data_IF_148882790918
#
_entry.id   IF_148882790918
#
_cell.length_a   1.000
_cell.length_b   1.000
_cell.length_c   1.000
_cell.angle_alpha   90.00
_cell.angle_beta   90.00
_cell.angle_gamma   90.00
#
_symmetry.space_group_name_H-M   'P 1'
#
loop_
_entity.id
_entity.type
_entity.pdbx_description
1 polymer ?
2 non-polymer ?
3 non-polymer ?
4 water ?
#
# COMPACT_ATOMS: atom_id res chain seq x y z
N UNK A 4 30.23 1.20 -2.49
CA UNK A 4 30.65 -0.21 -2.75
C UNK A 4 30.45 -1.08 -1.51
N UNK A 5 29.26 -1.00 -0.93
CA UNK A 5 28.94 -1.78 0.26
C UNK A 5 29.12 -3.28 0.05
N UNK A 6 29.74 -3.93 1.03
CA UNK A 6 29.96 -5.37 0.95
C UNK A 6 29.19 -6.13 2.03
N UNK A 7 28.82 -5.44 3.10
CA UNK A 7 28.12 -6.11 4.18
C UNK A 7 27.24 -5.22 5.03
N UNK A 8 26.14 -5.79 5.54
CA UNK A 8 25.27 -5.10 6.47
C UNK A 8 25.54 -5.89 7.75
N UNK A 9 26.03 -5.23 8.79
CA UNK A 9 26.34 -5.91 10.03
C UNK A 9 25.47 -5.48 11.21
N UNK A 10 25.48 -6.30 12.26
CA UNK A 10 24.75 -6.02 13.48
C UNK A 10 23.27 -5.78 13.23
N UNK A 11 22.68 -6.64 12.41
CA UNK A 11 21.28 -6.50 12.07
C UNK A 11 20.36 -7.42 12.85
N UNK A 12 19.21 -6.90 13.25
CA UNK A 12 18.20 -7.70 13.93
C UNK A 12 17.21 -8.02 12.81
N UNK A 13 16.56 -9.18 12.88
CA UNK A 13 15.60 -9.58 11.87
C UNK A 13 14.31 -9.98 12.55
N UNK A 14 13.17 -9.61 11.97
CA UNK A 14 11.89 -9.98 12.59
C UNK A 14 11.77 -11.48 12.80
N UNK A 15 11.27 -11.89 13.96
CA UNK A 15 11.09 -13.30 14.24
C UNK A 15 12.36 -14.11 14.48
N UNK A 16 13.51 -13.46 14.43
CA UNK A 16 14.77 -14.16 14.65
C UNK A 16 15.43 -13.63 15.91
N UNK A 17 16.21 -14.50 16.56
CA UNK A 17 16.93 -14.11 17.76
C UNK A 17 18.32 -13.63 17.33
N UNK A 18 18.94 -12.81 18.18
CA UNK A 18 20.28 -12.33 17.90
C UNK A 18 20.53 -11.35 16.78
N UNK A 19 21.80 -11.22 16.43
CA UNK A 19 22.26 -10.32 15.38
C UNK A 19 22.71 -11.12 14.16
N UNK A 20 22.61 -10.48 12.99
CA UNK A 20 22.95 -11.12 11.75
C UNK A 20 23.77 -10.26 10.82
N UNK A 21 24.52 -10.92 9.95
CA UNK A 21 25.37 -10.25 8.97
C UNK A 21 24.82 -10.59 7.59
N UNK A 22 24.63 -9.56 6.77
CA UNK A 22 24.09 -9.76 5.42
C UNK A 22 25.17 -9.39 4.41
N UNK A 23 25.71 -10.39 3.73
CA UNK A 23 26.76 -10.16 2.75
C UNK A 23 26.17 -9.81 1.40
N UNK A 24 26.74 -8.78 0.76
CA UNK A 24 26.27 -8.31 -0.53
C UNK A 24 27.33 -8.54 -1.61
N UNK A 25 26.87 -8.89 -2.80
CA UNK A 25 27.75 -9.14 -3.93
C UNK A 25 27.00 -8.86 -5.23
N UNK A 26 27.57 -8.03 -6.08
CA UNK A 26 26.99 -7.67 -7.36
C UNK A 26 25.54 -7.19 -7.27
N UNK A 27 25.26 -6.35 -6.28
CA UNK A 27 23.91 -5.81 -6.13
C UNK A 27 22.89 -6.76 -5.54
N UNK A 28 23.34 -7.94 -5.12
CA UNK A 28 22.45 -8.94 -4.53
C UNK A 28 22.92 -9.36 -3.14
N UNK A 29 22.06 -10.11 -2.46
CA UNK A 29 22.41 -10.64 -1.14
C UNK A 29 23.05 -11.99 -1.46
N UNK A 30 24.31 -12.14 -1.08
CA UNK A 30 25.04 -13.39 -1.36
C UNK A 30 24.87 -14.42 -0.25
N UNK A 31 24.77 -13.95 0.98
CA UNK A 31 24.62 -14.85 2.11
C UNK A 31 24.20 -14.12 3.36
N UNK A 32 23.57 -14.84 4.28
CA UNK A 32 23.12 -14.29 5.55
C UNK A 32 23.65 -15.21 6.64
N UNK A 33 24.43 -14.66 7.57
CA UNK A 33 25.01 -15.45 8.64
C UNK A 33 24.74 -14.85 10.01
N UNK A 34 24.45 -15.71 10.98
CA UNK A 34 24.21 -15.22 12.33
C UNK A 34 25.54 -14.81 12.96
N UNK A 35 25.48 -13.86 13.86
CA UNK A 35 26.65 -13.38 14.59
C UNK A 35 26.46 -13.86 16.02
N UNK A 36 27.55 -14.02 16.76
CA UNK A 36 27.47 -14.46 18.15
C UNK A 36 27.71 -13.28 19.08
N UNK A 37 27.99 -12.12 18.48
CA UNK A 37 28.24 -10.91 19.25
C UNK A 37 28.22 -9.73 18.30
N UNK A 38 28.56 -8.54 18.80
CA UNK A 38 28.58 -7.35 17.96
C UNK A 38 29.84 -7.33 17.10
N UNK A 39 29.67 -7.07 15.81
CA UNK A 39 30.79 -7.01 14.86
C UNK A 39 31.34 -5.60 14.76
N UNK A 40 32.66 -5.48 14.50
CA UNK A 40 33.25 -4.14 14.40
C UNK A 40 32.93 -3.52 13.05
N UNK A 41 32.77 -2.21 13.02
CA UNK A 41 32.48 -1.52 11.77
C UNK A 41 33.79 -1.54 10.97
N UNK A 42 33.70 -1.20 9.69
CA UNK A 42 34.86 -1.15 8.83
C UNK A 42 34.42 -0.57 7.50
N UNK A 43 35.37 -0.25 6.63
CA UNK A 43 35.05 0.30 5.33
C UNK A 43 34.23 -0.73 4.55
N UNK A 44 33.22 -0.24 3.83
CA UNK A 44 32.35 -1.08 3.03
C UNK A 44 31.32 -1.88 3.82
N UNK A 45 31.23 -1.60 5.12
CA UNK A 45 30.25 -2.26 5.99
C UNK A 45 29.25 -1.19 6.45
N UNK A 46 27.96 -1.49 6.31
CA UNK A 46 26.93 -0.57 6.77
C UNK A 46 26.50 -1.13 8.12
N UNK A 47 26.71 -0.37 9.18
CA UNK A 47 26.37 -0.83 10.52
C UNK A 47 24.91 -0.55 10.85
N UNK A 48 24.11 -1.61 11.00
CA UNK A 48 22.69 -1.46 11.34
C UNK A 48 22.58 -1.11 12.82
N UNK A 49 23.71 -1.21 13.53
CA UNK A 49 23.76 -0.87 14.95
C UNK A 49 22.68 -1.53 15.80
N UNK A 50 22.44 -2.80 15.56
CA UNK A 50 21.45 -3.58 16.29
C UNK A 50 20.04 -3.06 16.05
N UNK A 51 19.88 -2.40 14.91
CA UNK A 51 18.58 -1.89 14.51
C UNK A 51 17.94 -3.01 13.71
N UNK A 52 16.70 -2.82 13.30
CA UNK A 52 15.98 -3.84 12.55
C UNK A 52 16.17 -3.72 11.03
N UNK A 53 16.48 -4.83 10.35
CA UNK A 53 16.64 -4.82 8.91
C UNK A 53 15.50 -5.60 8.28
N UNK A 54 14.82 -4.97 7.34
CA UNK A 54 13.69 -5.59 6.68
C UNK A 54 13.67 -5.23 5.20
N UNK A 55 12.92 -6.00 4.39
CA UNK A 55 12.86 -5.66 2.98
C UNK A 55 12.14 -4.30 2.96
N UNK A 56 12.17 -3.58 1.84
CA UNK A 56 11.53 -2.25 1.75
C UNK A 56 10.06 -2.15 2.07
N UNK A 57 9.63 -1.00 2.59
CA UNK A 57 8.22 -0.80 2.83
C UNK A 57 7.58 -0.79 1.45
N UNK A 58 6.30 -1.13 1.39
CA UNK A 58 5.55 -1.18 0.14
C UNK A 58 4.30 -0.33 0.28
N UNK A 59 3.93 0.38 -0.79
CA UNK A 59 2.68 1.15 -0.80
C UNK A 59 1.79 0.41 -1.83
N UNK A 60 0.92 -0.48 -1.34
CA UNK A 60 0.05 -1.23 -2.27
C UNK A 60 -1.15 -0.50 -2.84
N UNK A 61 -1.44 0.70 -2.34
CA UNK A 61 -2.60 1.42 -2.83
C UNK A 61 -2.52 2.92 -2.63
N UNK A 62 -2.24 3.66 -3.70
CA UNK A 62 -2.17 5.11 -3.60
C UNK A 62 -2.64 5.70 -4.92
N UNK A 63 -3.06 6.95 -4.88
CA UNK A 63 -3.52 7.65 -6.09
C UNK A 63 -2.57 8.80 -6.36
N UNK A 64 -1.54 8.53 -7.17
CA UNK A 64 -0.57 9.57 -7.49
C UNK A 64 -1.09 10.58 -8.49
N UNK A 65 -2.19 10.29 -9.18
CA UNK A 65 -2.69 11.27 -10.14
C UNK A 65 -3.46 12.38 -9.45
N UNK A 66 -3.98 12.11 -8.24
CA UNK A 66 -4.74 13.10 -7.50
C UNK A 66 -3.96 13.72 -6.33
N UNK A 67 -2.79 13.16 -6.01
CA UNK A 67 -2.02 13.64 -4.86
C UNK A 67 -1.63 15.12 -4.94
N UNK A 68 -1.64 15.77 -3.77
CA UNK A 68 -1.29 17.18 -3.62
C UNK A 68 -2.33 18.13 -4.25
N UNK A 69 -3.59 17.70 -4.38
CA UNK A 69 -4.61 18.57 -4.99
C UNK A 69 -5.80 18.92 -4.10
N UNK A 70 -5.70 18.64 -2.80
CA UNK A 70 -6.82 18.95 -1.89
C UNK A 70 -7.22 20.42 -1.96
N UNK A 71 -8.50 20.67 -2.15
CA UNK A 71 -9.03 22.02 -2.21
C UNK A 71 -9.07 22.65 -3.60
N UNK A 72 -8.66 21.92 -4.63
CA UNK A 72 -8.66 22.50 -5.98
C UNK A 72 -9.63 21.78 -6.92
N UNK A 73 -10.68 22.48 -7.41
CA UNK A 73 -11.06 23.89 -7.19
C UNK A 73 -11.80 24.10 -5.87
N UNK A 74 -12.36 23.02 -5.32
CA UNK A 74 -13.10 23.10 -4.07
C UNK A 74 -12.78 21.94 -3.12
N UNK A 75 -13.16 22.11 -1.86
CA UNK A 75 -12.94 21.09 -0.84
C UNK A 75 -14.10 20.12 -0.72
N UNK A 76 -13.79 18.88 -0.35
CA UNK A 76 -14.80 17.84 -0.13
C UNK A 76 -15.36 18.17 1.25
N UNK A 77 -16.50 18.86 1.29
CA UNK A 77 -17.08 19.26 2.57
C UNK A 77 -17.74 18.18 3.39
N UNK A 78 -18.31 17.17 2.73
CA UNK A 78 -18.99 16.09 3.44
C UNK A 78 -18.05 15.01 3.96
N UNK A 79 -16.85 14.93 3.40
CA UNK A 79 -15.91 13.91 3.84
C UNK A 79 -16.35 12.52 3.40
N UNK A 80 -17.05 12.43 2.28
CA UNK A 80 -17.53 11.16 1.76
C UNK A 80 -16.84 10.76 0.46
N UNK A 81 -16.86 9.47 0.15
CA UNK A 81 -16.28 8.94 -1.08
C UNK A 81 -16.95 9.58 -2.29
N UNK A 82 -18.27 9.67 -2.21
CA UNK A 82 -19.09 10.22 -3.30
C UNK A 82 -18.81 11.69 -3.62
N UNK A 83 -18.73 12.56 -2.61
CA UNK A 83 -18.42 13.96 -2.93
C UNK A 83 -16.97 14.02 -3.41
N UNK A 84 -16.12 13.17 -2.86
CA UNK A 84 -14.73 13.13 -3.27
C UNK A 84 -14.60 12.92 -4.77
N UNK A 85 -15.33 11.95 -5.30
CA UNK A 85 -15.30 11.65 -6.74
C UNK A 85 -15.76 12.89 -7.52
N UNK A 86 -16.79 13.55 -7.01
CA UNK A 86 -17.31 14.73 -7.66
C UNK A 86 -16.32 15.91 -7.61
N UNK A 87 -15.61 16.06 -6.49
CA UNK A 87 -14.61 17.12 -6.38
C UNK A 87 -13.42 16.82 -7.29
N UNK A 88 -13.07 15.53 -7.40
CA UNK A 88 -11.96 15.12 -8.26
C UNK A 88 -12.33 15.37 -9.72
N UNK A 89 -13.58 15.10 -10.07
CA UNK A 89 -14.06 15.30 -11.44
C UNK A 89 -13.80 16.74 -11.88
N UNK A 90 -13.96 17.68 -10.95
CA UNK A 90 -13.73 19.09 -11.26
C UNK A 90 -12.25 19.33 -11.54
N UNK A 91 -11.38 18.70 -10.76
CA UNK A 91 -9.94 18.85 -10.92
C UNK A 91 -9.43 18.08 -12.13
N UNK A 92 -10.01 16.91 -12.38
CA UNK A 92 -9.59 16.10 -13.51
C UNK A 92 -9.75 16.87 -14.81
N UNK A 93 -10.74 17.76 -14.86
CA UNK A 93 -10.99 18.56 -16.06
C UNK A 93 -9.90 19.61 -16.30
N UNK A 94 -9.06 19.85 -15.29
CA UNK A 94 -8.00 20.87 -15.37
C UNK A 94 -6.59 20.26 -15.41
N UNK A 95 -6.51 18.95 -15.56
CA UNK A 95 -5.20 18.31 -15.57
C UNK A 95 -4.34 18.66 -16.77
N UNK A 96 -3.03 18.67 -16.55
CA UNK A 96 -2.06 18.87 -17.64
C UNK A 96 -0.98 17.84 -17.36
N UNK A 97 -0.26 17.47 -18.41
CA UNK A 97 0.82 16.50 -18.33
C UNK A 97 1.83 16.84 -17.25
N UNK A 98 2.42 18.02 -17.33
CA UNK A 98 3.43 18.45 -16.36
C UNK A 98 2.91 18.55 -14.94
N UNK A 99 1.65 18.94 -14.80
CA UNK A 99 1.00 19.08 -13.48
C UNK A 99 0.97 17.72 -12.78
N UNK A 100 0.54 16.70 -13.51
CA UNK A 100 0.48 15.36 -12.94
C UNK A 100 1.89 14.85 -12.60
N UNK A 101 2.83 15.03 -13.52
CA UNK A 101 4.19 14.57 -13.24
C UNK A 101 4.84 15.24 -12.04
N UNK A 102 4.63 16.55 -11.90
CA UNK A 102 5.20 17.30 -10.76
C UNK A 102 4.66 16.81 -9.44
N UNK A 103 3.34 16.67 -9.35
CA UNK A 103 2.71 16.23 -8.12
C UNK A 103 3.03 14.79 -7.77
N UNK A 104 3.02 13.90 -8.77
CA UNK A 104 3.34 12.49 -8.52
C UNK A 104 4.77 12.40 -7.99
N UNK A 105 5.69 13.12 -8.63
CA UNK A 105 7.08 13.10 -8.19
C UNK A 105 7.28 13.64 -6.77
N UNK A 106 6.52 14.65 -6.38
CA UNK A 106 6.64 15.22 -5.03
C UNK A 106 6.33 14.16 -3.97
N UNK A 107 5.27 13.40 -4.21
CA UNK A 107 4.89 12.35 -3.27
C UNK A 107 5.86 11.17 -3.37
N UNK A 108 6.31 10.86 -4.58
CA UNK A 108 7.26 9.76 -4.75
C UNK A 108 8.55 10.03 -3.98
N UNK A 109 9.00 11.30 -3.94
CA UNK A 109 10.22 11.61 -3.19
C UNK A 109 10.01 11.38 -1.68
N UNK A 110 8.83 11.68 -1.18
CA UNK A 110 8.53 11.46 0.24
C UNK A 110 8.56 9.95 0.49
N UNK A 111 8.06 9.18 -0.47
CA UNK A 111 8.05 7.72 -0.35
C UNK A 111 9.47 7.17 -0.34
N UNK A 112 10.33 7.69 -1.21
CA UNK A 112 11.72 7.21 -1.23
C UNK A 112 12.36 7.51 0.12
N UNK A 113 12.08 8.70 0.64
CA UNK A 113 12.63 9.12 1.93
C UNK A 113 12.11 8.22 3.06
N UNK A 114 10.92 7.64 2.85
CA UNK A 114 10.30 6.76 3.85
C UNK A 114 10.55 5.28 3.59
N UNK A 115 11.62 4.97 2.87
CA UNK A 115 11.98 3.58 2.62
C UNK A 115 11.03 2.73 1.79
N UNK A 116 10.19 3.38 0.99
CA UNK A 116 9.25 2.67 0.15
C UNK A 116 9.88 2.48 -1.25
N UNK A 117 10.09 1.23 -1.66
CA UNK A 117 10.70 0.97 -2.95
C UNK A 117 9.75 0.29 -3.93
N UNK A 118 8.52 0.04 -3.48
CA UNK A 118 7.50 -0.59 -4.31
C UNK A 118 6.19 0.14 -4.10
N UNK A 119 5.60 0.63 -5.19
CA UNK A 119 4.37 1.41 -5.11
C UNK A 119 3.40 1.02 -6.21
N UNK A 120 2.12 0.87 -5.84
CA UNK A 120 1.09 0.57 -6.83
C UNK A 120 0.16 1.78 -6.80
N UNK A 121 0.14 2.54 -7.89
CA UNK A 121 -0.73 3.69 -7.97
C UNK A 121 -1.90 3.44 -8.90
N UNK A 122 -3.08 3.86 -8.48
CA UNK A 122 -4.25 3.75 -9.34
C UNK A 122 -4.23 5.06 -10.13
N UNK A 123 -4.73 5.03 -11.36
CA UNK A 123 -4.80 6.22 -12.18
C UNK A 123 -6.17 6.21 -12.85
N UNK A 124 -6.91 7.30 -12.69
CA UNK A 124 -8.26 7.43 -13.23
C UNK A 124 -8.24 7.41 -14.76
N UNK A 125 -8.88 6.41 -15.35
CA UNK A 125 -8.94 6.30 -16.80
C UNK A 125 -10.35 6.55 -17.36
N UNK A 126 -11.17 7.24 -16.57
CA UNK A 126 -12.51 7.63 -17.02
C UNK A 126 -12.24 9.04 -17.52
N UNK A 127 -11.47 9.12 -18.60
CA UNK A 127 -11.06 10.38 -19.19
C UNK A 127 -10.57 10.06 -20.59
N UNK A 128 -11.33 10.49 -21.59
CA UNK A 128 -10.99 10.22 -22.97
C UNK A 128 -9.58 10.64 -23.38
N UNK A 129 -9.05 11.67 -22.73
CA UNK A 129 -7.71 12.16 -23.05
C UNK A 129 -6.61 11.36 -22.37
N UNK A 130 -6.97 10.59 -21.35
CA UNK A 130 -6.03 9.78 -20.58
C UNK A 130 -4.79 10.61 -20.20
N UNK A 131 -5.01 11.86 -19.86
CA UNK A 131 -3.89 12.75 -19.52
C UNK A 131 -3.00 12.26 -18.37
N UNK A 132 -3.61 11.88 -17.26
CA UNK A 132 -2.84 11.42 -16.10
C UNK A 132 -2.11 10.12 -16.39
N UNK A 133 -2.76 9.21 -17.13
CA UNK A 133 -2.12 7.94 -17.45
C UNK A 133 -0.86 8.13 -18.29
N UNK A 134 -0.92 9.01 -19.29
CA UNK A 134 0.25 9.23 -20.13
C UNK A 134 1.38 9.81 -19.30
N UNK A 135 1.04 10.73 -18.41
CA UNK A 135 2.03 11.34 -17.54
C UNK A 135 2.64 10.29 -16.60
N UNK A 136 1.79 9.47 -15.99
CA UNK A 136 2.26 8.45 -15.03
C UNK A 136 3.16 7.40 -15.68
N UNK A 137 2.91 7.08 -16.95
CA UNK A 137 3.75 6.11 -17.65
C UNK A 137 5.18 6.63 -17.78
N UNK A 138 5.32 7.95 -17.92
CA UNK A 138 6.66 8.54 -18.01
C UNK A 138 7.26 8.56 -16.62
N UNK A 139 6.47 8.94 -15.61
CA UNK A 139 6.97 8.96 -14.23
C UNK A 139 7.47 7.56 -13.86
N UNK A 140 6.77 6.52 -14.30
CA UNK A 140 7.17 5.15 -13.98
C UNK A 140 8.60 4.88 -14.47
N UNK A 141 8.90 5.31 -15.68
CA UNK A 141 10.24 5.12 -16.23
C UNK A 141 11.27 5.96 -15.49
N UNK A 142 10.92 7.20 -15.20
CA UNK A 142 11.81 8.13 -14.52
C UNK A 142 12.20 7.73 -13.10
N UNK A 143 11.25 7.19 -12.35
CA UNK A 143 11.51 6.82 -10.96
C UNK A 143 12.06 5.41 -10.76
N UNK A 144 12.13 4.63 -11.84
CA UNK A 144 12.58 3.24 -11.77
C UNK A 144 13.87 2.93 -10.98
N UNK A 145 14.86 3.85 -11.01
CA UNK A 145 16.08 3.56 -10.25
C UNK A 145 15.86 3.49 -8.73
N UNK A 146 14.76 4.07 -8.26
CA UNK A 146 14.47 4.11 -6.83
C UNK A 146 13.21 3.38 -6.41
N UNK A 147 12.20 3.36 -7.28
CA UNK A 147 10.93 2.72 -6.98
C UNK A 147 10.37 1.94 -8.16
N UNK A 148 9.88 0.74 -7.90
CA UNK A 148 9.25 -0.06 -8.94
C UNK A 148 7.77 0.32 -8.83
N UNK A 149 7.30 1.10 -9.80
CA UNK A 149 5.92 1.60 -9.80
C UNK A 149 4.98 0.80 -10.70
N UNK A 150 3.89 0.29 -10.11
CA UNK A 150 2.86 -0.43 -10.88
C UNK A 150 1.72 0.55 -11.11
N UNK A 151 1.13 0.52 -12.29
CA UNK A 151 0.03 1.43 -12.59
C UNK A 151 -1.26 0.64 -12.80
N UNK A 152 -2.30 1.03 -12.06
CA UNK A 152 -3.60 0.38 -12.20
C UNK A 152 -4.50 1.27 -13.05
N UNK A 153 -5.06 0.73 -14.12
CA UNK A 153 -6.00 1.49 -14.97
C UNK A 153 -7.29 1.46 -14.16
N UNK A 154 -7.60 2.57 -13.49
CA UNK A 154 -8.76 2.66 -12.61
C UNK A 154 -9.89 3.46 -13.22
N UNK A 155 -10.99 2.78 -13.62
CA UNK A 155 -12.17 3.40 -14.23
C UNK A 155 -13.01 4.02 -13.12
N UNK A 156 -12.52 5.14 -12.59
CA UNK A 156 -13.17 5.83 -11.47
C UNK A 156 -14.67 6.06 -11.57
N UNK A 157 -15.17 6.34 -12.77
CA UNK A 157 -16.60 6.61 -12.92
C UNK A 157 -17.39 5.41 -13.43
N UNK A 158 -16.76 4.24 -13.35
CA UNK A 158 -17.42 3.02 -13.79
C UNK A 158 -17.01 2.56 -15.17
N UNK A 159 -17.20 1.26 -15.41
CA UNK A 159 -16.88 0.66 -16.70
C UNK A 159 -18.12 0.74 -17.57
N UNK A 160 -19.24 0.27 -17.05
CA UNK A 160 -20.48 0.26 -17.83
C UNK A 160 -21.31 1.54 -17.64
N UNK A 161 -20.99 2.30 -16.60
CA UNK A 161 -21.73 3.52 -16.28
C UNK A 161 -21.11 4.83 -16.78
N UNK A 162 -20.03 4.70 -17.54
CA UNK A 162 -19.34 5.87 -18.08
C UNK A 162 -19.19 5.70 -19.60
N UNK A 163 -19.37 6.77 -20.38
CA UNK A 163 -19.26 6.70 -21.84
C UNK A 163 -17.93 6.10 -22.28
N UNK A 164 -18.00 5.03 -23.06
CA UNK A 164 -16.81 4.36 -23.58
C UNK A 164 -15.89 3.86 -22.47
N UNK A 165 -16.48 3.60 -21.31
CA UNK A 165 -15.69 3.15 -20.18
C UNK A 165 -14.87 1.91 -20.43
N UNK A 166 -15.47 0.88 -21.03
CA UNK A 166 -14.72 -0.35 -21.27
C UNK A 166 -13.63 -0.13 -22.32
N UNK A 167 -13.94 0.63 -23.36
CA UNK A 167 -12.96 0.92 -24.40
C UNK A 167 -11.75 1.66 -23.81
N UNK A 168 -12.01 2.66 -22.98
CA UNK A 168 -10.92 3.42 -22.37
C UNK A 168 -10.08 2.54 -21.45
N UNK A 169 -10.74 1.62 -20.72
CA UNK A 169 -10.02 0.73 -19.82
C UNK A 169 -9.05 -0.13 -20.62
N UNK A 170 -9.52 -0.68 -21.74
CA UNK A 170 -8.66 -1.51 -22.56
C UNK A 170 -7.56 -0.68 -23.21
N UNK A 171 -7.86 0.57 -23.57
CA UNK A 171 -6.85 1.43 -24.20
C UNK A 171 -5.73 1.65 -23.18
N UNK A 172 -6.11 1.82 -21.92
CA UNK A 172 -5.12 2.03 -20.86
C UNK A 172 -4.18 0.83 -20.74
N UNK A 173 -4.72 -0.38 -20.91
CA UNK A 173 -3.90 -1.59 -20.85
C UNK A 173 -2.98 -1.66 -22.07
N UNK A 174 -3.51 -1.27 -23.24
CA UNK A 174 -2.71 -1.29 -24.46
C UNK A 174 -1.55 -0.29 -24.38
N UNK A 175 -1.75 0.76 -23.59
CA UNK A 175 -0.70 1.77 -23.42
C UNK A 175 0.33 1.32 -22.37
N UNK A 176 0.03 0.26 -21.63
CA UNK A 176 1.00 -0.22 -20.66
C UNK A 176 0.62 -0.38 -19.20
N UNK A 177 -0.62 -0.06 -18.82
CA UNK A 177 -0.99 -0.21 -17.40
C UNK A 177 -0.78 -1.66 -16.96
N UNK A 178 -0.22 -1.82 -15.77
CA UNK A 178 0.12 -3.14 -15.23
C UNK A 178 -1.03 -3.92 -14.60
N UNK A 179 -2.04 -3.18 -14.15
CA UNK A 179 -3.16 -3.76 -13.43
C UNK A 179 -4.51 -3.27 -13.94
N UNK A 180 -5.49 -4.15 -13.96
CA UNK A 180 -6.83 -3.77 -14.38
C UNK A 180 -7.64 -3.43 -13.13
N UNK A 181 -8.28 -2.27 -13.14
CA UNK A 181 -9.10 -1.85 -12.01
C UNK A 181 -10.57 -1.90 -12.32
N UNK A 182 -11.40 -1.68 -11.29
CA UNK A 182 -12.85 -1.68 -11.43
C UNK A 182 -13.42 -1.05 -10.16
N UNK A 183 -14.72 -0.75 -10.18
CA UNK A 183 -15.37 -0.13 -9.03
C UNK A 183 -16.87 -0.50 -9.11
N UNK A 184 -17.17 -1.79 -8.92
CA UNK A 184 -18.55 -2.29 -9.00
C UNK A 184 -19.64 -1.60 -8.19
N UNK A 185 -19.33 -1.16 -6.97
CA UNK A 185 -20.34 -0.48 -6.14
C UNK A 185 -20.71 0.91 -6.64
N UNK A 186 -19.94 1.45 -7.58
CA UNK A 186 -20.22 2.78 -8.13
C UNK A 186 -21.01 2.68 -9.43
N UNK A 187 -21.10 1.48 -10.00
CA UNK A 187 -21.87 1.29 -11.24
C UNK A 187 -23.34 1.56 -10.92
N UNK A 188 -24.11 1.98 -11.93
CA UNK A 188 -25.53 2.30 -11.74
C UNK A 188 -26.38 1.22 -11.09
N UNK A 189 -26.11 -0.04 -11.43
CA UNK A 189 -26.90 -1.15 -10.88
C UNK A 189 -26.03 -2.31 -10.46
N UNK A 190 -26.59 -3.16 -9.61
CA UNK A 190 -25.91 -4.35 -9.14
C UNK A 190 -25.51 -5.22 -10.35
N UNK A 191 -26.38 -5.30 -11.34
CA UNK A 191 -26.10 -6.09 -12.53
C UNK A 191 -24.89 -5.51 -13.29
N UNK A 192 -24.82 -4.18 -13.41
CA UNK A 192 -23.65 -3.58 -14.08
C UNK A 192 -22.41 -3.89 -13.25
N UNK A 193 -22.56 -3.89 -11.93
CA UNK A 193 -21.43 -4.18 -11.05
C UNK A 193 -20.85 -5.56 -11.31
N UNK A 194 -21.72 -6.57 -11.35
CA UNK A 194 -21.28 -7.95 -11.59
C UNK A 194 -20.70 -8.07 -13.01
N UNK A 195 -21.41 -7.53 -13.99
CA UNK A 195 -20.93 -7.62 -15.36
C UNK A 195 -19.58 -6.92 -15.52
N UNK A 196 -19.38 -5.82 -14.82
CA UNK A 196 -18.11 -5.10 -14.94
C UNK A 196 -16.95 -6.00 -14.50
N UNK A 197 -17.21 -6.87 -13.52
CA UNK A 197 -16.16 -7.77 -13.03
C UNK A 197 -15.84 -8.86 -14.05
N UNK A 198 -16.85 -9.37 -14.75
CA UNK A 198 -16.57 -10.37 -15.79
C UNK A 198 -15.67 -9.70 -16.85
N UNK A 199 -15.99 -8.47 -17.24
CA UNK A 199 -15.22 -7.75 -18.24
C UNK A 199 -13.79 -7.46 -17.77
N UNK A 200 -13.65 -7.14 -16.48
CA UNK A 200 -12.36 -6.86 -15.88
C UNK A 200 -11.48 -8.12 -15.93
N UNK A 201 -12.05 -9.24 -15.51
CA UNK A 201 -11.28 -10.49 -15.56
C UNK A 201 -10.92 -10.88 -16.99
N UNK A 202 -11.85 -10.73 -17.93
CA UNK A 202 -11.53 -11.08 -19.31
C UNK A 202 -10.36 -10.24 -19.84
N UNK A 203 -10.31 -8.95 -19.49
CA UNK A 203 -9.20 -8.11 -19.95
C UNK A 203 -7.88 -8.53 -19.31
N UNK A 204 -7.92 -8.88 -18.02
CA UNK A 204 -6.71 -9.30 -17.33
C UNK A 204 -6.13 -10.58 -17.94
N UNK A 205 -7.01 -11.48 -18.39
CA UNK A 205 -6.55 -12.71 -19.01
C UNK A 205 -6.09 -12.46 -20.44
N UNK A 206 -6.78 -11.56 -21.14
CA UNK A 206 -6.41 -11.23 -22.52
C UNK A 206 -5.01 -10.60 -22.60
N UNK A 207 -4.69 -9.74 -21.63
CA UNK A 207 -3.39 -9.07 -21.63
C UNK A 207 -2.35 -9.57 -20.63
N UNK A 208 -2.72 -10.58 -19.84
CA UNK A 208 -1.82 -11.12 -18.79
C UNK A 208 -1.42 -10.01 -17.82
N UNK A 209 -2.41 -9.41 -17.17
CA UNK A 209 -2.17 -8.34 -16.21
C UNK A 209 -2.78 -8.72 -14.86
N UNK A 210 -2.41 -7.98 -13.82
CA UNK A 210 -2.94 -8.23 -12.49
C UNK A 210 -4.29 -7.52 -12.39
N UNK A 211 -5.00 -7.74 -11.28
CA UNK A 211 -6.30 -7.12 -11.06
C UNK A 211 -6.32 -6.51 -9.66
N UNK A 212 -6.89 -5.31 -9.54
CA UNK A 212 -7.03 -4.67 -8.24
C UNK A 212 -8.29 -3.84 -8.32
N UNK A 213 -9.34 -4.37 -7.70
CA UNK A 213 -10.67 -3.76 -7.70
C UNK A 213 -10.98 -2.87 -6.49
N UNK A 214 -11.50 -1.66 -6.73
CA UNK A 214 -11.95 -0.82 -5.61
C UNK A 214 -13.26 -1.56 -5.35
N UNK A 215 -13.24 -2.42 -4.34
CA UNK A 215 -14.36 -3.32 -4.06
C UNK A 215 -15.20 -3.06 -2.82
N UNK A 216 -16.49 -2.77 -3.04
CA UNK A 216 -17.43 -2.54 -1.95
C UNK A 216 -16.94 -1.46 -0.97
N UNK A 217 -16.45 -0.32 -1.48
CA UNK A 217 -16.00 0.76 -0.60
C UNK A 217 -17.25 1.57 -0.30
N UNK A 218 -18.10 1.03 0.59
CA UNK A 218 -19.36 1.67 0.91
C UNK A 218 -19.97 0.96 2.12
N UNK A 219 -20.65 1.72 2.98
CA UNK A 219 -21.27 1.15 4.18
C UNK A 219 -22.65 0.59 3.82
N UNK A 220 -22.65 -0.38 2.90
CA UNK A 220 -23.89 -1.02 2.43
C UNK A 220 -23.76 -2.52 2.66
N UNK A 221 -24.54 -3.06 3.61
CA UNK A 221 -24.45 -4.48 3.93
C UNK A 221 -24.83 -5.40 2.75
N UNK A 222 -25.40 -4.81 1.70
CA UNK A 222 -25.79 -5.58 0.52
C UNK A 222 -24.76 -5.50 -0.61
N UNK A 223 -23.67 -4.75 -0.39
CA UNK A 223 -22.64 -4.61 -1.40
C UNK A 223 -21.70 -5.82 -1.21
N UNK A 224 -21.88 -6.84 -2.04
CA UNK A 224 -21.12 -8.08 -1.95
C UNK A 224 -20.36 -8.45 -3.23
N UNK A 225 -19.81 -7.45 -3.91
CA UNK A 225 -19.08 -7.73 -5.13
C UNK A 225 -17.83 -8.56 -4.87
N UNK A 226 -17.33 -8.51 -3.63
CA UNK A 226 -16.14 -9.28 -3.28
C UNK A 226 -16.34 -10.78 -3.57
N UNK A 227 -17.55 -11.32 -3.40
CA UNK A 227 -17.72 -12.74 -3.68
C UNK A 227 -17.54 -13.06 -5.17
N UNK A 228 -17.88 -12.12 -6.06
CA UNK A 228 -17.70 -12.34 -7.49
C UNK A 228 -16.21 -12.23 -7.81
N UNK A 229 -15.52 -11.27 -7.19
CA UNK A 229 -14.08 -11.13 -7.42
C UNK A 229 -13.36 -12.42 -7.04
N UNK A 230 -13.67 -12.95 -5.85
CA UNK A 230 -13.03 -14.17 -5.39
C UNK A 230 -13.41 -15.40 -6.22
N UNK A 231 -14.69 -15.52 -6.59
CA UNK A 231 -15.17 -16.66 -7.38
C UNK A 231 -14.55 -16.70 -8.77
N UNK A 232 -14.48 -15.55 -9.41
CA UNK A 232 -13.88 -15.50 -10.74
C UNK A 232 -12.39 -15.83 -10.67
N UNK A 233 -11.72 -15.39 -9.62
CA UNK A 233 -10.30 -15.68 -9.47
C UNK A 233 -10.11 -17.18 -9.29
N UNK A 234 -10.95 -17.79 -8.46
CA UNK A 234 -10.85 -19.23 -8.21
C UNK A 234 -11.11 -20.01 -9.49
N UNK A 235 -12.09 -19.57 -10.25
CA UNK A 235 -12.46 -20.23 -11.50
C UNK A 235 -11.31 -20.20 -12.51
N UNK A 236 -10.65 -19.05 -12.62
CA UNK A 236 -9.53 -18.86 -13.55
C UNK A 236 -8.20 -19.32 -12.98
N UNK A 237 -8.20 -19.77 -11.72
CA UNK A 237 -6.98 -20.21 -11.06
C UNK A 237 -5.94 -19.09 -11.02
N UNK A 238 -6.39 -17.87 -10.73
CA UNK A 238 -5.46 -16.74 -10.72
C UNK A 238 -5.45 -15.90 -9.45
N UNK A 239 -5.83 -16.50 -8.32
CA UNK A 239 -5.87 -15.77 -7.07
C UNK A 239 -4.69 -14.85 -6.76
N UNK A 240 -3.47 -15.36 -6.94
CA UNK A 240 -2.24 -14.61 -6.66
C UNK A 240 -2.16 -13.26 -7.39
N UNK A 241 -2.80 -13.19 -8.54
CA UNK A 241 -2.77 -11.99 -9.37
C UNK A 241 -3.92 -11.04 -9.10
N UNK A 242 -4.76 -11.37 -8.13
CA UNK A 242 -5.95 -10.57 -7.84
C UNK A 242 -5.99 -9.93 -6.47
N UNK A 243 -6.48 -8.69 -6.43
CA UNK A 243 -6.61 -7.94 -5.19
C UNK A 243 -7.97 -7.26 -5.09
N UNK A 244 -8.56 -7.30 -3.90
CA UNK A 244 -9.82 -6.62 -3.64
C UNK A 244 -9.45 -5.49 -2.68
N UNK A 245 -9.47 -4.25 -3.14
CA UNK A 245 -9.13 -3.13 -2.29
C UNK A 245 -10.36 -2.65 -1.53
N UNK A 246 -10.12 -2.19 -0.30
CA UNK A 246 -11.12 -1.67 0.62
C UNK A 246 -12.04 -2.66 1.32
N UNK A 247 -13.01 -3.20 0.57
CA UNK A 247 -14.05 -4.11 1.08
C UNK A 247 -14.57 -3.62 2.44
N UNK A 248 -14.79 -2.31 2.53
CA UNK A 248 -15.28 -1.73 3.77
C UNK A 248 -16.70 -2.18 4.09
N UNK A 249 -17.45 -2.62 3.07
CA UNK A 249 -18.81 -3.09 3.32
C UNK A 249 -18.78 -4.31 4.23
N UNK A 250 -17.69 -5.07 4.15
CA UNK A 250 -17.56 -6.27 4.98
C UNK A 250 -17.65 -5.96 6.46
N UNK A 251 -17.34 -4.72 6.84
CA UNK A 251 -17.42 -4.30 8.24
C UNK A 251 -18.87 -4.32 8.69
N UNK A 252 -19.79 -4.24 7.73
CA UNK A 252 -21.22 -4.19 8.02
C UNK A 252 -22.02 -5.46 7.71
N UNK A 253 -21.36 -6.52 7.26
CA UNK A 253 -22.06 -7.78 6.96
C UNK A 253 -22.49 -8.51 8.23
N UNK A 254 -23.53 -9.35 8.13
CA UNK A 254 -23.91 -10.14 9.27
C UNK A 254 -22.84 -11.24 9.36
N UNK A 255 -22.64 -11.79 10.55
CA UNK A 255 -21.62 -12.81 10.75
C UNK A 255 -21.77 -14.14 10.02
N UNK A 256 -23.00 -14.59 9.79
CA UNK A 256 -23.23 -15.86 9.11
C UNK A 256 -22.77 -15.81 7.65
N UNK A 257 -23.15 -14.76 6.93
CA UNK A 257 -22.72 -14.62 5.55
C UNK A 257 -21.18 -14.49 5.51
N UNK A 258 -20.62 -13.70 6.42
CA UNK A 258 -19.18 -13.53 6.44
C UNK A 258 -18.46 -14.87 6.62
N UNK A 259 -18.96 -15.71 7.51
CA UNK A 259 -18.34 -17.02 7.73
C UNK A 259 -18.37 -17.86 6.44
N UNK A 260 -19.53 -17.86 5.77
CA UNK A 260 -19.67 -18.63 4.54
C UNK A 260 -18.68 -18.08 3.51
N UNK A 261 -18.66 -16.75 3.39
CA UNK A 261 -17.77 -16.07 2.45
C UNK A 261 -16.29 -16.38 2.68
N UNK A 262 -15.86 -16.38 3.94
CA UNK A 262 -14.44 -16.61 4.24
C UNK A 262 -13.86 -17.91 3.66
N UNK A 263 -14.69 -18.95 3.54
CA UNK A 263 -14.20 -20.21 2.96
C UNK A 263 -13.72 -19.92 1.54
N UNK A 264 -14.55 -19.21 0.78
CA UNK A 264 -14.21 -18.84 -0.59
C UNK A 264 -13.01 -17.90 -0.66
N UNK A 265 -12.95 -16.94 0.26
CA UNK A 265 -11.83 -16.00 0.25
C UNK A 265 -10.51 -16.75 0.39
N UNK A 266 -10.49 -17.70 1.32
CA UNK A 266 -9.26 -18.48 1.53
C UNK A 266 -8.96 -19.39 0.34
N UNK A 267 -9.98 -20.09 -0.16
CA UNK A 267 -9.76 -20.99 -1.29
C UNK A 267 -9.29 -20.23 -2.55
N UNK A 268 -9.85 -19.03 -2.76
CA UNK A 268 -9.52 -18.23 -3.93
C UNK A 268 -8.08 -17.72 -3.94
N UNK A 269 -7.54 -17.47 -2.75
CA UNK A 269 -6.17 -16.99 -2.64
C UNK A 269 -5.96 -15.54 -3.04
N UNK A 270 -7.04 -14.76 -3.16
CA UNK A 270 -6.88 -13.36 -3.54
C UNK A 270 -6.37 -12.51 -2.37
N UNK A 271 -5.87 -11.33 -2.71
CA UNK A 271 -5.30 -10.40 -1.72
C UNK A 271 -6.28 -9.31 -1.33
N UNK A 272 -6.10 -8.75 -0.14
CA UNK A 272 -6.95 -7.69 0.35
C UNK A 272 -6.14 -6.51 0.83
N UNK A 273 -6.61 -5.31 0.50
CA UNK A 273 -5.95 -4.09 0.94
C UNK A 273 -6.95 -3.27 1.77
N UNK A 274 -6.51 -2.87 2.96
CA UNK A 274 -7.31 -2.02 3.85
C UNK A 274 -6.53 -0.70 3.83
N UNK A 275 -7.23 0.44 3.87
CA UNK A 275 -6.59 1.76 3.85
C UNK A 275 -7.09 2.51 5.08
N UNK A 276 -6.55 2.16 6.25
CA UNK A 276 -6.95 2.77 7.53
C UNK A 276 -7.09 4.28 7.68
N UNK A 277 -6.14 5.07 7.19
CA UNK A 277 -6.25 6.52 7.35
C UNK A 277 -7.46 7.09 6.61
N UNK A 278 -7.67 6.60 5.39
CA UNK A 278 -8.80 7.06 4.59
C UNK A 278 -10.11 6.39 4.99
N UNK A 279 -10.08 5.08 5.27
CA UNK A 279 -11.30 4.38 5.66
C UNK A 279 -11.95 4.97 6.93
N UNK A 280 -11.15 5.27 7.96
CA UNK A 280 -11.72 5.81 9.20
C UNK A 280 -12.35 7.18 8.95
N UNK A 281 -11.84 7.89 7.96
CA UNK A 281 -12.34 9.23 7.61
C UNK A 281 -13.59 9.19 6.71
N UNK A 282 -13.56 8.39 5.65
CA UNK A 282 -14.69 8.31 4.71
C UNK A 282 -15.83 7.39 5.07
N UNK A 283 -15.58 6.37 5.88
CA UNK A 283 -16.63 5.44 6.28
C UNK A 283 -17.35 5.95 7.52
N UNK A 284 -18.57 5.46 7.73
CA UNK A 284 -19.35 5.86 8.89
C UNK A 284 -19.95 7.25 8.75
N UNK A 285 -19.81 7.85 7.59
CA UNK A 285 -20.33 9.21 7.38
C UNK A 285 -21.85 9.31 7.29
N UNK A 286 -22.54 8.18 7.12
CA UNK A 286 -24.00 8.21 7.06
C UNK A 286 -24.67 7.77 8.37
N UNK A 287 -23.84 7.42 9.35
CA UNK A 287 -24.36 7.04 10.67
C UNK A 287 -24.44 8.35 11.47
N UNK A 288 -25.23 8.36 12.54
CA UNK A 288 -25.25 9.53 13.40
C UNK A 288 -24.38 9.02 14.56
N UNK A 289 -25.02 8.44 15.56
CA UNK A 289 -24.34 7.86 16.71
C UNK A 289 -25.15 6.65 17.18
N UNK A 290 -24.50 5.50 17.43
CA UNK A 290 -23.07 5.21 17.30
C UNK A 290 -22.61 5.25 15.85
N UNK A 291 -21.31 5.39 15.65
CA UNK A 291 -20.71 5.49 14.33
C UNK A 291 -19.75 4.33 14.10
N UNK A 292 -19.97 3.56 13.02
CA UNK A 292 -19.12 2.41 12.74
C UNK A 292 -17.72 2.82 12.28
N UNK A 293 -16.74 1.96 12.54
CA UNK A 293 -15.36 2.24 12.14
C UNK A 293 -15.21 2.13 10.64
N UNK A 294 -15.75 1.06 10.06
CA UNK A 294 -15.70 0.91 8.61
C UNK A 294 -14.49 0.32 7.92
N UNK A 295 -13.59 -0.33 8.67
CA UNK A 295 -12.45 -0.96 8.03
C UNK A 295 -12.84 -2.42 7.82
N UNK A 296 -12.31 -3.05 6.78
CA UNK A 296 -12.66 -4.45 6.52
C UNK A 296 -12.19 -5.34 7.68
N UNK A 297 -12.54 -6.62 7.64
CA UNK A 297 -12.23 -7.56 8.73
C UNK A 297 -10.79 -8.06 8.77
N UNK A 298 -9.87 -7.12 8.95
CA UNK A 298 -8.44 -7.40 8.99
C UNK A 298 -8.03 -8.47 10.02
N UNK A 299 -8.48 -8.31 11.25
CA UNK A 299 -8.12 -9.24 12.32
C UNK A 299 -8.54 -10.67 11.97
N UNK A 300 -9.76 -10.82 11.47
CA UNK A 300 -10.26 -12.15 11.10
C UNK A 300 -9.52 -12.73 9.90
N UNK A 301 -9.15 -11.89 8.95
CA UNK A 301 -8.40 -12.38 7.79
C UNK A 301 -7.05 -12.94 8.26
N UNK A 302 -6.38 -12.23 9.16
CA UNK A 302 -5.09 -12.69 9.66
C UNK A 302 -5.25 -14.01 10.38
N UNK A 303 -6.30 -14.13 11.17
CA UNK A 303 -6.56 -15.36 11.90
C UNK A 303 -6.87 -16.53 10.95
N UNK A 304 -7.41 -16.23 9.79
CA UNK A 304 -7.76 -17.27 8.81
C UNK A 304 -6.68 -17.52 7.77
N UNK A 305 -5.57 -16.80 7.86
CA UNK A 305 -4.49 -16.97 6.92
C UNK A 305 -4.77 -16.36 5.55
N UNK A 306 -5.63 -15.35 5.52
CA UNK A 306 -5.99 -14.65 4.29
C UNK A 306 -5.04 -13.45 4.19
N UNK A 307 -4.40 -13.29 3.05
CA UNK A 307 -3.45 -12.19 2.89
C UNK A 307 -4.11 -10.82 2.86
N UNK A 308 -3.79 -10.01 3.86
CA UNK A 308 -4.32 -8.66 3.94
C UNK A 308 -3.16 -7.71 4.27
N UNK A 309 -3.22 -6.49 3.73
CA UNK A 309 -2.15 -5.50 3.94
C UNK A 309 -2.73 -4.08 3.97
N UNK A 310 -1.87 -3.10 4.27
CA UNK A 310 -2.31 -1.70 4.37
C UNK A 310 -1.73 -0.73 3.35
N UNK A 311 -2.58 0.17 2.87
CA UNK A 311 -2.16 1.21 1.93
C UNK A 311 -2.50 2.57 2.50
N UNK A 312 -1.88 3.63 1.99
CA UNK A 312 -2.13 4.99 2.46
C UNK A 312 -3.34 5.56 1.68
N UNK A 313 -3.49 5.09 0.45
CA UNK A 313 -4.59 5.48 -0.44
C UNK A 313 -4.47 6.90 -1.01
N UNK A 314 -4.53 7.90 -0.14
CA UNK A 314 -4.46 9.29 -0.57
C UNK A 314 -3.53 10.15 0.25
N UNK A 315 -2.87 11.09 -0.43
CA UNK A 315 -1.97 12.03 0.23
C UNK A 315 -2.35 13.46 -0.23
N UNK A 316 -2.97 14.20 0.68
CA UNK A 316 -3.45 15.56 0.45
C UNK A 316 -4.21 15.77 -0.86
N UNK A 317 -5.40 15.19 -0.93
CA UNK A 317 -6.25 15.27 -2.12
C UNK A 317 -7.75 15.27 -1.73
N UNK A 318 -8.67 15.14 -2.71
CA UNK A 318 -10.10 15.17 -2.36
C UNK A 318 -10.63 14.16 -1.32
N UNK A 319 -9.93 13.05 -1.16
CA UNK A 319 -10.37 12.05 -0.20
C UNK A 319 -9.59 12.07 1.12
N UNK A 320 -8.53 12.89 1.21
CA UNK A 320 -7.73 12.91 2.45
C UNK A 320 -6.80 14.13 2.50
N UNK A 321 -7.07 15.07 3.42
CA UNK A 321 -6.29 16.30 3.58
C UNK A 321 -4.93 16.19 4.26
N UNK A 322 -4.57 15.01 4.74
CA UNK A 322 -3.29 14.86 5.44
C UNK A 322 -2.31 13.90 4.76
N UNK A 323 -1.30 13.49 5.53
CA UNK A 323 -0.30 12.54 5.07
C UNK A 323 1.09 13.01 4.70
N UNK A 324 2.08 12.13 4.95
CA UNK A 324 3.47 12.37 4.56
C UNK A 324 3.94 11.07 3.91
N UNK A 325 2.97 10.26 3.47
CA UNK A 325 3.24 8.97 2.79
C UNK A 325 4.07 8.04 3.67
N UNK A 326 3.75 8.02 4.96
CA UNK A 326 4.49 7.22 5.93
C UNK A 326 3.77 5.94 6.30
N UNK A 327 4.36 4.79 5.96
CA UNK A 327 3.69 3.51 6.22
C UNK A 327 3.57 3.12 7.69
N UNK A 328 4.53 3.50 8.52
CA UNK A 328 4.40 3.17 9.95
C UNK A 328 3.21 3.94 10.53
N UNK A 329 2.90 5.09 9.95
CA UNK A 329 1.77 5.89 10.42
C UNK A 329 0.45 5.22 10.01
N UNK A 330 0.42 4.72 8.78
CA UNK A 330 -0.73 3.99 8.27
C UNK A 330 -0.97 2.78 9.20
N UNK A 331 0.10 2.03 9.47
CA UNK A 331 0.03 0.84 10.34
C UNK A 331 -0.50 1.20 11.73
N UNK A 332 0.04 2.28 12.31
CA UNK A 332 -0.40 2.73 13.63
C UNK A 332 -1.94 2.89 13.66
N UNK A 333 -2.49 3.60 12.68
CA UNK A 333 -3.94 3.80 12.63
C UNK A 333 -4.67 2.46 12.50
N UNK A 334 -4.20 1.61 11.60
CA UNK A 334 -4.84 0.32 11.40
C UNK A 334 -4.87 -0.55 12.64
N UNK A 335 -3.76 -0.61 13.37
CA UNK A 335 -3.72 -1.44 14.58
C UNK A 335 -4.75 -0.95 15.60
N UNK A 336 -4.89 0.37 15.72
CA UNK A 336 -5.85 0.94 16.67
C UNK A 336 -7.30 0.68 16.27
N UNK A 337 -7.66 1.04 15.05
CA UNK A 337 -9.04 0.87 14.62
C UNK A 337 -9.48 -0.59 14.52
N UNK A 338 -8.55 -1.46 14.13
CA UNK A 338 -8.85 -2.88 14.00
C UNK A 338 -8.65 -3.64 15.32
N UNK A 339 -8.19 -2.93 16.34
CA UNK A 339 -7.95 -3.50 17.66
C UNK A 339 -6.99 -4.69 17.66
N UNK A 340 -5.88 -4.52 16.94
CA UNK A 340 -4.81 -5.52 16.86
C UNK A 340 -3.78 -4.89 17.80
N UNK A 341 -4.16 -4.85 19.07
CA UNK A 341 -3.34 -4.20 20.08
C UNK A 341 -2.60 -5.07 21.09
N UNK A 342 -2.58 -6.38 20.83
CA UNK A 342 -1.84 -7.27 21.72
C UNK A 342 -0.39 -7.07 21.35
N UNK A 343 0.53 -7.34 22.28
CA UNK A 343 1.94 -7.14 21.99
C UNK A 343 2.38 -7.83 20.70
N UNK A 344 2.04 -9.10 20.55
CA UNK A 344 2.43 -9.83 19.36
C UNK A 344 1.79 -9.30 18.08
N UNK A 345 0.54 -8.89 18.17
CA UNK A 345 -0.17 -8.36 17.01
C UNK A 345 0.49 -7.07 16.55
N UNK A 346 0.91 -6.25 17.50
CA UNK A 346 1.56 -4.98 17.15
C UNK A 346 2.94 -5.27 16.55
N UNK A 347 3.69 -6.15 17.21
CA UNK A 347 5.03 -6.49 16.74
C UNK A 347 4.98 -7.08 15.33
N UNK A 348 4.02 -7.96 15.08
CA UNK A 348 3.86 -8.60 13.78
C UNK A 348 3.25 -7.63 12.75
N UNK A 349 2.86 -6.46 13.23
CA UNK A 349 2.25 -5.46 12.36
C UNK A 349 3.08 -5.10 11.13
N UNK A 350 4.41 -5.15 11.24
CA UNK A 350 5.26 -4.82 10.10
C UNK A 350 4.91 -5.65 8.86
N UNK A 351 4.43 -6.87 9.08
CA UNK A 351 4.08 -7.74 7.95
C UNK A 351 3.03 -7.07 7.06
N UNK A 352 2.14 -6.30 7.68
CA UNK A 352 1.06 -5.62 6.94
C UNK A 352 1.55 -4.50 6.02
N UNK A 353 2.80 -4.08 6.19
CA UNK A 353 3.33 -3.04 5.32
C UNK A 353 4.62 -3.47 4.62
N UNK A 354 4.94 -4.75 4.71
CA UNK A 354 6.11 -5.31 4.03
C UNK A 354 5.73 -6.57 3.24
N UNK A 355 5.96 -7.74 3.81
CA UNK A 355 5.67 -9.00 3.12
C UNK A 355 4.27 -9.21 2.55
N UNK A 356 3.23 -8.87 3.32
CA UNK A 356 1.88 -9.06 2.82
C UNK A 356 1.61 -8.16 1.62
N UNK A 357 2.16 -6.96 1.64
CA UNK A 357 1.98 -6.02 0.54
C UNK A 357 2.77 -6.47 -0.69
N UNK A 358 3.93 -7.07 -0.47
CA UNK A 358 4.73 -7.58 -1.58
C UNK A 358 3.93 -8.69 -2.28
N UNK A 359 3.28 -9.56 -1.49
CA UNK A 359 2.48 -10.64 -2.09
C UNK A 359 1.33 -10.04 -2.88
N UNK A 360 0.73 -8.98 -2.33
CA UNK A 360 -0.38 -8.31 -3.01
C UNK A 360 0.04 -7.76 -4.38
N UNK A 361 1.28 -7.28 -4.48
CA UNK A 361 1.79 -6.76 -5.74
C UNK A 361 2.41 -7.86 -6.62
N UNK A 362 2.33 -9.11 -6.14
CA UNK A 362 2.85 -10.29 -6.86
C UNK A 362 4.36 -10.13 -7.13
N UNK A 363 5.10 -9.56 -6.18
CA UNK A 363 6.53 -9.34 -6.36
C UNK A 363 7.32 -10.65 -6.38
N UNK A 364 8.30 -10.72 -7.27
CA UNK A 364 9.13 -11.90 -7.44
C UNK A 364 10.55 -11.78 -6.87
N UNK A 365 10.94 -10.57 -6.50
CA UNK A 365 12.27 -10.33 -5.95
C UNK A 365 12.09 -9.46 -4.70
N UNK A 366 11.73 -10.09 -3.59
CA UNK A 366 11.48 -9.36 -2.34
C UNK A 366 11.77 -10.21 -1.10
N UNK A 367 12.47 -9.63 -0.14
CA UNK A 367 12.79 -10.34 1.07
C UNK A 367 14.29 -10.43 1.30
N UNK A 368 14.68 -10.56 2.56
CA UNK A 368 16.09 -10.69 2.90
C UNK A 368 16.45 -12.18 2.76
N UNK A 369 16.89 -12.55 1.56
CA UNK A 369 17.26 -13.93 1.28
C UNK A 369 18.35 -13.99 0.22
N UNK A 370 19.21 -14.99 0.34
CA UNK A 370 20.30 -15.16 -0.62
C UNK A 370 19.76 -15.25 -2.05
N UNK A 371 20.39 -14.52 -2.96
CA UNK A 371 19.96 -14.54 -4.35
C UNK A 371 19.07 -13.37 -4.74
N UNK A 372 18.42 -12.75 -3.76
CA UNK A 372 17.54 -11.61 -4.02
C UNK A 372 18.36 -10.34 -4.20
N UNK A 373 17.78 -9.35 -4.87
CA UNK A 373 18.48 -8.07 -5.04
C UNK A 373 18.69 -7.51 -3.63
N UNK A 374 19.75 -6.74 -3.47
CA UNK A 374 20.07 -6.14 -2.19
C UNK A 374 19.20 -4.89 -1.95
N UNK A 375 17.91 -5.12 -1.74
CA UNK A 375 16.96 -4.04 -1.49
C UNK A 375 16.50 -4.25 -0.04
N UNK A 376 16.82 -3.31 0.84
CA UNK A 376 16.46 -3.46 2.24
C UNK A 376 16.54 -2.12 2.94
N UNK A 377 15.89 -2.01 4.09
CA UNK A 377 15.95 -0.77 4.84
C UNK A 377 16.31 -1.07 6.28
N UNK A 378 16.84 -0.05 6.95
CA UNK A 378 17.27 -0.19 8.34
C UNK A 378 16.48 0.76 9.23
N UNK A 379 15.79 0.21 10.23
CA UNK A 379 15.01 1.01 11.17
C UNK A 379 15.78 1.06 12.50
N UNK A 380 15.94 2.26 13.08
CA UNK A 380 16.65 2.41 14.36
C UNK A 380 15.73 2.00 15.51
N UNK A 381 15.43 0.70 15.56
CA UNK A 381 14.52 0.17 16.57
C UNK A 381 14.85 -1.30 16.80
N UNK A 382 14.44 -1.82 17.96
CA UNK A 382 14.71 -3.21 18.35
C UNK A 382 13.87 -4.28 17.67
N UNK A 383 12.64 -3.93 17.32
CA UNK A 383 11.73 -4.87 16.68
C UNK A 383 10.55 -4.11 16.14
N UNK A 384 9.59 -4.81 15.55
CA UNK A 384 8.43 -4.16 14.98
C UNK A 384 7.62 -3.34 15.99
N UNK A 385 7.49 -3.85 17.20
CA UNK A 385 6.74 -3.14 18.24
C UNK A 385 7.38 -1.78 18.52
N UNK A 386 8.69 -1.80 18.77
CA UNK A 386 9.46 -0.59 19.07
C UNK A 386 9.39 0.43 17.92
N UNK A 387 9.56 -0.06 16.69
CA UNK A 387 9.52 0.82 15.53
C UNK A 387 8.17 1.50 15.43
N UNK A 388 7.11 0.73 15.66
CA UNK A 388 5.75 1.26 15.59
C UNK A 388 5.48 2.25 16.71
N UNK A 389 5.81 1.87 17.94
CA UNK A 389 5.57 2.75 19.08
C UNK A 389 6.24 4.11 18.95
N UNK A 390 7.50 4.11 18.54
CA UNK A 390 8.23 5.37 18.43
C UNK A 390 8.17 6.03 17.05
N UNK A 391 7.44 5.41 16.13
CA UNK A 391 7.29 5.96 14.77
C UNK A 391 8.64 6.41 14.23
N UNK A 392 9.60 5.50 14.25
CA UNK A 392 10.95 5.81 13.81
C UNK A 392 11.06 6.04 12.31
N UNK A 393 12.04 6.86 11.90
CA UNK A 393 12.25 7.16 10.49
C UNK A 393 13.07 6.01 9.92
N UNK A 394 13.36 6.07 8.62
CA UNK A 394 14.17 5.02 8.01
C UNK A 394 15.62 5.55 8.06
N UNK A 395 16.46 4.88 8.85
CA UNK A 395 17.86 5.31 8.98
C UNK A 395 18.59 5.25 7.64
N UNK A 396 18.45 4.12 6.95
CA UNK A 396 19.06 3.93 5.63
C UNK A 396 18.12 3.11 4.74
N UNK A 397 18.07 3.46 3.46
CA UNK A 397 17.30 2.68 2.51
C UNK A 397 18.35 2.26 1.47
N UNK A 398 18.46 0.94 1.27
CA UNK A 398 19.44 0.39 0.33
C UNK A 398 18.75 -0.30 -0.84
N UNK A 399 19.18 0.02 -2.05
CA UNK A 399 18.59 -0.59 -3.24
C UNK A 399 19.71 -0.97 -4.19
N UNK A 400 19.70 -2.23 -4.62
CA UNK A 400 20.75 -2.71 -5.51
C UNK A 400 22.10 -2.60 -4.80
N UNK A 401 22.07 -2.69 -3.48
CA UNK A 401 23.29 -2.61 -2.70
C UNK A 401 23.86 -1.22 -2.51
N UNK A 402 23.10 -0.19 -2.87
CA UNK A 402 23.54 1.19 -2.71
C UNK A 402 22.56 1.99 -1.87
N UNK A 403 23.07 2.93 -1.08
CA UNK A 403 22.21 3.76 -0.23
C UNK A 403 21.50 4.83 -1.09
N UNK A 404 20.16 4.81 -1.06
CA UNK A 404 19.39 5.78 -1.84
C UNK A 404 18.64 6.79 -0.96
N UNK A 405 18.70 6.61 0.35
CA UNK A 405 18.07 7.53 1.29
C UNK A 405 18.60 7.29 2.69
N UNK A 406 18.68 8.35 3.49
CA UNK A 406 19.14 8.21 4.86
C UNK A 406 18.57 9.34 5.69
N UNK A 407 18.32 9.05 6.96
CA UNK A 407 17.79 10.05 7.87
C UNK A 407 18.63 10.11 9.13
N UNK A 408 19.18 11.29 9.40
CA UNK A 408 19.94 11.50 10.62
C UNK A 408 18.84 11.80 11.65
N UNK A 409 18.65 10.90 12.62
CA UNK A 409 17.61 11.11 13.63
C UNK A 409 17.64 12.43 14.39
N UNK A 410 16.45 12.87 14.80
CA UNK A 410 16.31 14.10 15.58
C UNK A 410 17.03 13.86 16.90
N UNK A 411 17.46 14.95 17.53
CA UNK A 411 18.16 14.86 18.81
C UNK A 411 17.45 15.74 19.83
N UNK A 412 16.84 15.10 20.82
CA UNK A 412 16.09 15.83 21.84
C UNK A 412 16.82 15.83 23.19
N UNK A 413 16.87 17.01 23.81
CA UNK A 413 17.54 17.17 25.09
C UNK A 413 16.61 17.92 26.04
N UNK A 414 16.57 17.50 27.29
CA UNK A 414 15.79 18.21 28.29
C UNK A 414 16.82 18.76 29.26
N UNK A 415 16.66 20.01 29.67
CA UNK A 415 17.61 20.64 30.58
C UNK A 415 17.09 20.64 32.01
N UNK A 416 17.43 19.58 32.74
CA UNK A 416 17.02 19.42 34.12
C UNK A 416 18.18 19.92 34.97
N UNK A 417 18.52 19.23 36.06
CA UNK A 417 19.64 19.67 36.88
C UNK A 417 20.88 19.61 35.99
N UNK A 418 20.83 18.69 35.03
CA UNK A 418 21.90 18.50 34.05
C UNK A 418 21.20 18.17 32.74
N UNK A 419 21.84 18.45 31.60
CA UNK A 419 21.20 18.14 30.31
C UNK A 419 21.07 16.64 30.16
N UNK A 420 19.96 16.17 29.59
CA UNK A 420 19.76 14.74 29.42
C UNK A 420 19.15 14.45 28.06
N UNK A 421 19.71 13.47 27.34
CA UNK A 421 19.20 13.10 26.03
C UNK A 421 17.96 12.24 26.22
N UNK A 422 16.94 12.49 25.42
CA UNK A 422 15.71 11.73 25.51
C UNK A 422 15.48 10.95 24.20
N UNK A 423 15.36 9.63 24.27
CA UNK A 423 15.14 8.84 23.07
C UNK A 423 13.82 8.06 23.11
N UNK A 424 13.04 8.28 24.17
CA UNK A 424 11.73 7.64 24.35
C UNK A 424 11.76 6.11 24.46
N UNK A 425 12.91 5.56 24.82
CA UNK A 425 13.01 4.10 24.95
C UNK A 425 12.90 3.67 26.41
N UNK A 426 12.55 2.41 26.63
CA UNK A 426 12.45 1.86 27.98
C UNK A 426 13.36 0.63 28.07
X LIG B 1 -8.17 4.16 -3.76
X LIG C 1 -11.07 6.81 -5.40
X LIG C 1 -11.98 5.90 -4.87
X LIG C 1 -12.96 5.39 -5.47
X LIG C 1 -11.74 5.56 -3.57
X LIG C 1 -10.69 6.02 -2.78
X LIG C 1 -9.81 4.86 -2.65
X LIG C 1 -9.77 6.97 -3.36
X LIG C 1 -9.96 7.35 -4.63
#
# INVERSE_FOLDING_TARGET
SNNALQTIINARLPGEEGLWQIHLQDGKISAIDAQSGVMPITENSLDAEQGLVIPPFVEPHIHLDTTQTAGQPNWNQSGTLFEGIERWAERKALLTHDDVKQRAWQTLKWQIANGIQHVRTHVDVSDATLTALKAMLEVKQEVAPWIDLQIVAFPQEGILSYPNGEALLEEALRLGADVVGAIPHFEFTREYGVESLHKTFALAQKYDRLIDVHCDEIDDEQSRFVETVAALAHHEGMGARVTASHTTAMHSYNGAYTSRLFRLLKMSGINFVANPLVNIHLQGRFDTYPKRRGITRVKEMLESGINVCFGHDDVFDPWYPLGTANMLQVLHMGLHVCQLMGYGQINDGLNLITHHSARTLNLQDYGIAAGNSANLIILPAENGFDALRRQVPVRYSVRGGKVIASTQPAQTTVYLEQPEAIDYKR
FE FE
HPY N1 C2 O2 N3 C4 O4 C5 C6
#
